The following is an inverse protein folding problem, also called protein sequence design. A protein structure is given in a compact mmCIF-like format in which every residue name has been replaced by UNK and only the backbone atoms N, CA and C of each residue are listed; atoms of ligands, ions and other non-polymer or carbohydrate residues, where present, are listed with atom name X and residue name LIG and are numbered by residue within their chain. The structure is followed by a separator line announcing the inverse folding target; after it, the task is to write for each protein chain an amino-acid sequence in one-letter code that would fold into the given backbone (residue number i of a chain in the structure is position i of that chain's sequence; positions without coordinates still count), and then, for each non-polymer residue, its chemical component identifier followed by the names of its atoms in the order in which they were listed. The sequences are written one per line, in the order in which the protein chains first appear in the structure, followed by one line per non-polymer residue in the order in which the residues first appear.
data_IF_661431894482
#
_entry.id   IF_661431894482
#
_cell.length_a   1.000
_cell.length_b   1.000
_cell.length_c   1.000
_cell.angle_alpha   90.00
_cell.angle_beta   90.00
_cell.angle_gamma   90.00
#
_symmetry.space_group_name_H-M   'P 1'
#
loop_
_entity.id
_entity.type
_entity.pdbx_description
1 polymer ?
#
# COMPACT_ATOMS: atom_id res chain seq x y z
N UNK A 1 -10.13 14.25 1.90
CA UNK A 1 -10.09 14.46 3.45
C UNK A 1 -11.46 15.28 4.10
N UNK A 2 -11.77 16.53 3.90
CA UNK A 2 -12.51 16.94 4.37
C UNK A 2 -14.23 16.47 4.60
N UNK A 3 -14.43 15.41 2.94
CA UNK A 3 -15.65 15.14 3.01
C UNK A 3 -15.95 14.00 3.74
N UNK A 4 -14.97 12.94 4.03
CA UNK A 4 -14.82 11.66 4.67
C UNK A 4 -15.16 11.98 6.91
N UNK A 5 -14.45 13.10 6.66
CA UNK A 5 -14.64 13.38 8.45
C UNK A 5 -16.05 13.93 8.48
N UNK A 6 -16.42 14.61 7.41
CA UNK A 6 -18.08 14.96 8.17
C UNK A 6 -19.07 13.81 7.58
N UNK A 7 -18.49 12.31 7.16
CA UNK A 7 -19.53 11.63 6.49
C UNK A 7 -18.93 10.61 8.19
N UNK A 8 -18.58 10.43 8.61
CA UNK A 8 -17.92 9.97 9.67
C UNK A 8 -18.29 10.16 10.94
N UNK A 9 -19.06 11.64 11.33
CA UNK A 9 -19.14 12.62 12.30
C UNK A 9 -20.79 11.89 12.04
N UNK A 10 -21.30 12.18 10.72
CA UNK A 10 -22.86 12.02 10.61
C UNK A 10 -23.07 10.43 11.14
N UNK A 11 -22.32 9.19 10.44
CA UNK A 11 -22.55 8.37 10.90
C UNK A 11 -22.68 7.92 12.59
N UNK A 12 -21.38 8.70 13.30
CA UNK A 12 -21.70 8.46 14.43
C UNK A 12 -23.27 9.54 15.31
N UNK A 13 -23.56 10.92 14.55
CA UNK A 13 -24.42 10.92 15.37
C UNK A 13 -25.64 10.27 14.72
N UNK A 14 -26.06 10.13 13.48
CA UNK A 14 -26.94 9.40 13.03
C UNK A 14 -27.18 7.58 14.53
N UNK A 15 -26.52 7.51 14.46
CA UNK A 15 -25.77 5.83 15.07
C UNK A 15 -26.80 6.31 16.98
N UNK A 16 -25.79 7.32 17.17
CA UNK A 16 -26.35 7.88 19.03
C UNK A 16 -27.48 8.05 18.70
N UNK A 17 -28.34 8.22 17.75
CA UNK A 17 -29.68 9.06 17.92
C UNK A 17 -30.63 7.54 17.67
N UNK A 18 -30.37 6.77 16.64
CA UNK A 18 -31.21 5.56 16.52
C UNK A 18 -30.62 4.59 18.07
N UNK A 19 -29.75 4.71 18.83
CA UNK A 19 -29.65 4.40 20.12
C UNK A 19 -30.46 4.75 21.07
N UNK A 20 -31.10 6.15 21.26
CA UNK A 20 -31.27 7.05 22.08
C UNK A 20 -33.08 7.02 21.63
N UNK A 21 -33.02 6.57 20.06
CA UNK A 21 -34.84 6.31 19.97
C UNK A 21 -35.16 5.34 20.33
N UNK A 22 -34.29 4.14 20.23
CA UNK A 22 -34.57 2.62 20.51
C UNK A 22 -34.59 2.74 22.55
N UNK A 23 -34.10 3.02 22.95
CA UNK A 23 -34.14 2.96 24.75
C UNK A 23 -35.34 3.97 25.01
N UNK A 24 -35.69 5.39 24.03
CA UNK A 24 -37.24 5.62 24.65
C UNK A 24 -37.91 4.70 24.19
N UNK A 25 -38.26 4.07 23.15
CA UNK A 25 -39.79 2.99 22.81
C UNK A 25 -39.13 2.05 23.65
N UNK A 26 -38.49 1.25 23.74
CA UNK A 26 -38.46 0.24 24.88
C UNK A 26 -38.87 0.59 26.65
N UNK A 27 -38.72 1.95 26.08
CA UNK A 27 -39.38 2.08 28.23
C UNK A 27 -40.85 2.48 27.83
N UNK A 28 -41.29 3.15 26.84
CA UNK A 28 -42.38 3.44 26.10
C UNK A 28 -43.29 2.00 26.15
N UNK A 29 -42.67 0.83 25.39
CA UNK A 29 -43.27 -0.44 25.71
C UNK A 29 -43.44 -1.08 27.01
N UNK A 30 -42.84 -0.74 28.03
CA UNK A 30 -43.17 -1.32 29.49
C UNK A 30 -44.35 -0.47 30.10
N UNK A 31 -44.28 0.85 29.33
CA UNK A 31 -45.81 0.97 30.02
C UNK A 31 -47.38 0.65 29.14
N UNK A 32 -47.06 0.60 28.24
CA UNK A 32 -48.66 -0.14 27.27
C UNK A 32 -48.46 -1.43 27.32
N UNK A 33 -49.79 -1.74 26.54
CA UNK A 33 -50.16 -2.92 26.25
C UNK A 33 -50.94 -3.49 25.32
N UNK A 34 -51.13 -4.63 24.59
CA UNK A 34 -51.38 -5.23 23.77
C UNK A 34 -50.29 -4.92 22.52
N UNK A 35 -51.09 -4.23 21.06
CA UNK A 35 -50.44 -4.40 20.28
C UNK A 35 -49.43 -3.28 19.99
N UNK A 36 -49.53 -1.97 20.76
CA UNK A 36 -48.41 -1.06 21.01
C UNK A 36 -47.37 -1.47 21.53
N UNK A 37 -47.48 -2.29 22.69
CA UNK A 37 -45.89 -2.75 23.10
C UNK A 37 -45.38 -3.39 22.41
N UNK A 38 -45.83 -4.26 21.11
CA UNK A 38 -44.97 -5.77 20.31
C UNK A 38 -44.38 -4.14 19.13
N UNK A 39 -45.67 -3.54 18.82
CA UNK A 39 -45.19 -2.35 17.65
C UNK A 39 -43.34 -1.82 18.29
N UNK A 40 -43.71 -1.34 19.44
CA UNK A 40 -42.85 -0.42 20.04
C UNK A 40 -41.28 -1.46 20.14
N UNK A 41 -41.34 -2.81 20.84
CA UNK A 41 -40.25 -3.82 20.94
C UNK A 41 -39.46 -3.80 19.67
N UNK A 42 -40.47 -4.12 18.65
CA UNK A 42 -39.84 -4.12 16.84
C UNK A 42 -38.77 -3.23 16.54
N UNK A 43 -39.83 -1.95 16.34
CA UNK A 43 -39.28 -0.81 16.37
C UNK A 43 -37.77 -0.49 16.77
N UNK A 44 -37.56 -0.67 18.36
CA UNK A 44 -37.11 -0.20 19.29
C UNK A 44 -35.76 -1.64 18.92
N UNK A 45 -36.21 -2.67 18.57
CA UNK A 45 -34.62 -3.70 18.48
C UNK A 45 -34.03 -3.29 16.77
N UNK A 46 -35.20 -2.82 15.94
CA UNK A 46 -34.56 -2.56 14.51
C UNK A 46 -33.46 -1.86 14.94
N UNK A 47 -34.10 -0.49 15.72
CA UNK A 47 -33.40 0.73 15.64
C UNK A 47 -31.70 0.23 16.39
N UNK A 48 -31.63 -0.61 17.52
CA UNK A 48 -30.58 -1.23 17.90
C UNK A 48 -29.63 -1.67 16.72
N UNK A 49 -30.24 -2.82 16.03
CA UNK A 49 -29.37 -3.13 14.89
C UNK A 49 -29.44 -2.33 14.04
N UNK A 50 -29.45 -1.21 13.35
CA UNK A 50 -29.25 -0.71 12.80
C UNK A 50 -28.08 0.25 13.64
N UNK A 51 -28.21 0.83 14.86
CA UNK A 51 -26.95 1.50 15.50
C UNK A 51 -26.07 0.70 15.27
N UNK A 52 -25.76 -0.97 15.52
CA UNK A 52 -24.51 -1.14 15.67
C UNK A 52 -24.26 -1.54 14.28
N UNK A 53 -25.11 -2.02 13.15
CA UNK A 53 -24.43 -1.99 11.90
C UNK A 53 -23.72 -1.02 11.48
N UNK A 54 -24.43 1.01 11.89
CA UNK A 54 -23.51 1.44 11.73
C UNK A 54 -22.28 2.00 12.45
N UNK A 55 -22.20 1.23 13.46
CA UNK A 55 -20.95 1.17 14.28
C UNK A 55 -19.99 0.26 13.94
N UNK A 56 -20.22 -0.37 13.47
CA UNK A 56 -19.47 -1.88 12.62
C UNK A 56 -19.14 -1.30 11.01
N UNK A 57 -19.99 -0.67 10.46
CA UNK A 57 -19.49 0.00 9.13
C UNK A 57 -18.40 0.96 9.71
N UNK A 58 -19.11 1.82 10.39
CA UNK A 58 -17.76 2.66 10.66
C UNK A 58 -15.92 2.46 11.52
N UNK A 59 -16.65 1.04 12.29
CA UNK A 59 -15.38 0.50 12.35
C UNK A 59 -14.25 0.04 11.49
N UNK A 60 -14.80 -0.98 10.22
CA UNK A 60 -14.37 -1.44 9.12
C UNK A 60 -13.77 -0.22 8.25
N UNK A 61 -14.48 0.86 8.04
CA UNK A 61 -14.64 2.49 7.00
C UNK A 61 -12.97 2.78 7.84
N UNK A 62 -13.01 2.30 9.09
CA UNK A 62 -11.46 3.27 9.77
C UNK A 62 -10.13 2.60 9.29
N UNK A 63 -10.30 1.23 9.49
CA UNK A 63 -9.46 0.26 9.07
C UNK A 63 -8.83 0.88 7.84
N UNK A 64 -9.72 0.75 6.27
CA UNK A 64 -9.56 1.21 4.97
C UNK A 64 -9.04 2.63 5.08
N UNK A 65 -8.59 3.33 6.07
CA UNK A 65 -8.20 4.49 5.82
C UNK A 65 -6.52 4.43 5.93
N UNK A 66 -5.90 3.44 6.39
CA UNK A 66 -4.40 3.42 6.88
C UNK A 66 -3.67 3.06 5.66
N UNK A 67 -2.94 4.31 5.55
CA UNK A 67 -1.94 4.40 3.73
C UNK A 67 -0.73 3.33 4.41
N UNK A 68 -0.70 2.65 3.93
CA UNK A 68 0.99 1.95 4.11
C UNK A 68 1.75 2.66 4.24
N UNK A 69 2.22 4.07 3.44
CA UNK A 69 3.65 4.30 3.64
C UNK A 69 3.56 5.88 4.82
N UNK A 70 2.05 6.24 4.66
CA UNK A 70 1.82 7.44 5.91
C UNK A 70 1.52 6.74 7.47
N UNK A 71 0.73 5.76 7.33
CA UNK A 71 0.43 5.40 8.88
C UNK A 71 1.72 4.95 9.55
N UNK A 72 1.56 5.98 11.38
CA UNK A 72 2.17 5.47 12.07
C UNK A 72 1.55 4.93 12.85
N UNK A 73 2.38 3.64 13.86
CA UNK A 73 1.70 2.80 14.68
C UNK A 73 1.80 3.33 15.97
N UNK A 74 2.61 4.45 15.98
CA UNK A 74 2.43 5.03 17.71
C UNK A 74 1.34 5.92 17.65
N UNK A 75 1.42 6.85 16.96
CA UNK A 75 0.16 7.88 16.74
C UNK A 75 -0.90 7.38 16.30
N UNK A 76 -0.90 5.79 15.88
CA UNK A 76 -2.73 5.35 15.11
C UNK A 76 -3.29 6.15 14.08
N UNK A 77 -1.91 7.02 13.22
CA UNK A 77 -2.64 8.07 12.71
C UNK A 77 -1.71 8.33 10.68
N UNK A 78 -2.04 8.82 9.63
CA UNK A 78 -1.25 8.54 8.84
C UNK A 78 -0.77 10.35 8.84
N UNK A 79 0.38 10.43 8.65
CA UNK A 79 1.67 11.76 8.17
C UNK A 79 0.23 12.35 7.07
N UNK A 80 0.87 13.47 7.29
CA UNK A 80 0.96 14.15 5.99
C UNK A 80 1.72 14.16 5.15
N UNK A 81 1.32 13.83 3.90
CA UNK A 81 2.37 13.32 2.32
C UNK A 81 3.85 14.66 2.71
N UNK A 82 3.83 15.32 2.38
CA UNK A 82 4.61 16.29 3.16
C UNK A 82 5.85 15.82 3.96
N UNK A 83 5.87 14.83 5.10
CA UNK A 83 6.38 14.54 5.95
C UNK A 83 6.91 13.00 5.78
N UNK A 84 6.49 12.68 4.44
CA UNK A 84 6.86 11.23 4.20
C UNK A 84 8.18 11.70 3.54
N UNK A 85 9.51 11.04 4.56
CA UNK A 85 10.89 10.87 3.65
C UNK A 85 11.27 9.84 2.84
N UNK A 86 12.56 9.65 2.33
CA UNK A 86 12.96 8.48 1.12
C UNK A 86 13.08 7.27 2.20
N UNK A 87 13.64 7.55 3.55
CA UNK A 87 14.19 6.38 4.20
C UNK A 87 13.03 5.83 4.65
N UNK A 88 11.68 6.79 5.19
CA UNK A 88 10.96 6.03 5.22
C UNK A 88 9.96 4.66 4.21
N UNK A 89 10.11 5.42 2.89
CA UNK A 89 9.64 4.91 1.90
C UNK A 89 10.50 3.42 1.80
N UNK A 90 11.79 3.50 1.84
CA UNK A 90 12.88 2.76 1.96
C UNK A 90 12.59 1.30 2.63
N UNK A 91 12.12 1.83 4.21
CA UNK A 91 12.00 0.76 5.28
C UNK A 91 10.82 -0.05 5.18
N UNK A 92 9.87 0.63 4.32
CA UNK A 92 8.53 0.34 4.26
C UNK A 92 8.49 -0.83 2.81
N UNK A 93 9.19 -0.11 2.26
CA UNK A 93 9.71 -1.53 0.93
C UNK A 93 10.67 -2.27 1.80
N UNK A 94 11.36 -2.47 2.46
CA UNK A 94 11.94 -3.33 2.68
C UNK A 94 11.22 -4.41 3.27
N UNK A 95 10.50 -4.23 4.66
CA UNK A 95 9.12 -5.00 4.93
C UNK A 95 8.08 -5.35 3.72
N UNK A 96 7.43 -4.88 2.97
CA UNK A 96 6.96 -5.49 1.80
C UNK A 96 7.68 -6.39 0.86
N UNK A 97 8.81 -6.20 0.73
CA UNK A 97 9.66 -7.34 0.36
C UNK A 97 9.97 -8.54 0.94
N UNK A 98 10.38 -8.16 2.20
CA UNK A 98 10.35 -9.35 2.85
C UNK A 98 9.18 -10.24 3.22
N UNK A 99 7.71 -9.64 3.14
CA UNK A 99 6.77 -10.80 2.93
C UNK A 99 6.48 -11.11 1.65
N UNK A 100 6.86 -10.61 0.44
CA UNK A 100 6.85 -11.01 -0.94
C UNK A 100 7.48 -12.49 -1.18
N UNK A 101 9.01 -12.21 -0.71
CA UNK A 101 9.60 -13.18 -1.23
C UNK A 101 10.57 -13.59 -0.13
N UNK A 102 11.12 -14.71 0.57
CA UNK A 102 11.46 -15.83 1.62
C UNK A 102 13.16 -15.13 1.20
N UNK A 103 14.01 -14.98 -0.45
CA UNK A 103 14.93 -14.32 -0.32
C UNK A 103 15.27 -13.35 -1.68
N UNK A 104 16.11 -12.99 -1.15
CA UNK A 104 16.45 -11.67 -2.20
C UNK A 104 16.55 -11.99 -3.49
N UNK A 105 17.35 -13.55 -3.98
CA UNK A 105 17.67 -13.93 -5.26
C UNK A 105 15.70 -14.45 -5.78
N UNK A 106 14.99 -14.48 -5.53
CA UNK A 106 13.74 -15.23 -5.61
C UNK A 106 13.13 -14.11 -6.66
N UNK A 107 13.73 -12.69 -5.94
CA UNK A 107 12.87 -11.36 -7.06
C UNK A 107 13.21 -11.38 -8.35
N UNK A 108 14.38 -12.11 -8.47
CA UNK A 108 15.65 -11.56 -9.51
C UNK A 108 15.25 -13.00 -10.60
N UNK A 109 14.86 -14.58 -10.15
CA UNK A 109 14.69 -15.38 -10.50
C UNK A 109 13.26 -16.20 -11.22
N UNK A 110 12.56 -15.64 -9.44
CA UNK A 110 10.66 -16.68 -9.78
C UNK A 110 9.60 -15.52 -10.43
N UNK A 111 10.24 -15.07 -11.26
CA UNK A 111 9.13 -13.92 -12.61
C UNK A 111 7.96 -13.45 -10.80
N UNK A 112 8.79 -12.74 -9.80
CA UNK A 112 8.05 -12.60 -8.83
C UNK A 112 6.94 -11.10 -9.23
N UNK A 113 7.44 -10.70 -9.73
CA UNK A 113 6.82 -9.65 -10.35
C UNK A 113 5.34 -9.52 -11.71
N UNK A 114 5.14 -11.13 -11.85
CA UNK A 114 4.15 -11.28 -12.64
C UNK A 114 2.92 -11.06 -12.19
N UNK A 115 3.06 -11.37 -10.52
CA UNK A 115 1.54 -11.67 -9.54
C UNK A 115 0.58 -10.62 -9.29
N UNK A 116 0.00 -10.06 -10.08
CA UNK A 116 -0.22 -8.99 -10.34
C UNK A 116 -1.62 -8.60 -8.67
N UNK A 117 -1.88 -10.31 -8.30
CA UNK A 117 -2.48 -9.87 -7.19
C UNK A 117 -2.01 -9.73 -5.74
N UNK A 118 -0.36 -9.68 -5.69
CA UNK A 118 0.03 -9.37 -4.47
C UNK A 118 0.71 -7.94 -4.83
N UNK A 119 0.68 -6.59 -5.55
CA UNK A 119 0.78 -5.63 -5.99
C UNK A 119 -0.12 -4.74 -5.57
N UNK A 120 -1.10 -5.27 -5.02
CA UNK A 120 -2.12 -3.94 -5.29
C UNK A 120 -2.89 -4.01 -6.15
N UNK A 121 -3.58 -2.67 -6.21
CA UNK A 121 -5.02 -2.45 -6.97
C UNK A 121 -4.51 -1.93 -8.42
N UNK A 122 -3.99 -2.47 -9.08
CA UNK A 122 -3.25 -2.44 -10.98
C UNK A 122 -2.26 -2.92 -10.98
N UNK A 123 -1.46 -3.70 -9.80
CA UNK A 123 -0.04 -3.19 -9.51
C UNK A 123 0.85 -2.23 -9.38
N UNK A 124 0.41 -1.67 -8.78
CA UNK A 124 0.73 -0.15 -7.85
C UNK A 124 2.03 -0.39 -7.38
N UNK A 125 2.15 -1.46 -6.74
CA UNK A 125 3.52 -1.95 -5.83
C UNK A 125 4.55 -2.45 -7.20
N UNK A 126 4.59 -2.59 -7.90
CA UNK A 126 5.39 -3.05 -9.02
C UNK A 126 6.45 -2.14 -9.54
N UNK A 127 6.14 -1.31 -9.59
CA UNK A 127 7.58 -0.12 -9.97
C UNK A 127 7.94 0.08 -8.95
N UNK A 128 7.69 0.66 -7.60
CA UNK A 128 8.40 -0.05 -6.48
C UNK A 128 9.49 -0.34 -6.07
N UNK A 129 8.81 -2.35 -6.03
CA UNK A 129 9.65 -3.20 -5.98
C UNK A 129 10.71 -3.32 -7.54
N UNK A 130 10.80 -2.96 -8.30
CA UNK A 130 11.88 -2.78 -9.49
C UNK A 130 12.92 -1.64 -9.33
N UNK A 131 12.14 -0.83 -8.60
CA UNK A 131 12.77 0.72 -8.07
C UNK A 131 14.02 0.05 -6.97
N UNK A 132 13.10 -0.76 -6.00
CA UNK A 132 13.89 -1.16 -4.87
C UNK A 132 14.76 -2.43 -4.68
N UNK A 133 14.65 -3.17 -6.04
CA UNK A 133 15.78 -4.28 -6.45
C UNK A 133 16.93 -3.44 -6.86
N UNK A 134 16.80 -2.57 -7.84
CA UNK A 134 18.07 -1.84 -8.35
C UNK A 134 18.50 -1.00 -7.18
N UNK A 135 18.00 -0.40 -6.64
CA UNK A 135 18.31 0.43 -5.70
C UNK A 135 19.49 -0.38 -4.75
N UNK A 136 18.81 -1.93 -4.21
CA UNK A 136 19.51 -2.66 -3.08
C UNK A 136 20.56 -3.50 -3.72
N UNK A 137 21.03 -3.53 -5.35
CA UNK A 137 21.98 -3.65 -6.11
C UNK A 137 23.25 -2.42 -6.26
N UNK A 138 22.32 -1.59 -6.33
CA UNK A 138 22.97 -0.40 -6.63
C UNK A 138 23.94 -0.22 -5.02
N UNK A 139 23.57 -0.83 -3.93
CA UNK A 139 24.39 -0.57 -3.20
C UNK A 139 25.19 -1.40 -2.05
N UNK A 140 25.09 -2.94 -2.99
CA UNK A 140 25.94 -3.91 -2.96
C UNK A 140 27.77 -3.57 -3.33
N UNK A 141 28.64 -3.97 -2.86
CA UNK A 141 30.01 -3.85 -2.63
C UNK A 141 30.03 -4.55 -4.81
N UNK A 142 31.36 -4.12 -5.48
CA UNK A 142 31.09 -4.66 -6.75
C UNK A 142 31.60 -6.27 -6.61
N UNK A 143 31.72 -6.79 -5.82
CA UNK A 143 32.69 -7.94 -5.90
C UNK A 143 31.47 -9.12 -5.23
N UNK A 144 30.18 -8.39 -4.30
CA UNK A 144 29.19 -9.18 -3.69
C UNK A 144 28.78 -9.93 -4.73
N UNK A 145 28.22 -11.23 -4.61
CA UNK A 145 27.58 -12.65 -4.64
C UNK A 145 26.11 -11.90 -5.23
N UNK A 146 25.77 -10.66 -4.43
CA UNK A 146 24.45 -10.36 -4.98
C UNK A 146 24.29 -9.65 -6.64
N UNK A 147 25.42 -9.33 -7.33
CA UNK A 147 25.42 -9.14 -8.87
C UNK A 147 25.01 -10.76 -9.34
N UNK A 148 25.16 -11.78 -8.94
CA UNK A 148 24.81 -13.22 -9.96
C UNK A 148 23.34 -12.90 -9.49
N UNK A 149 22.62 -12.70 -9.06
CA UNK A 149 20.95 -12.24 -8.99
C UNK A 149 20.66 -11.93 -10.03
N UNK A 150 21.25 -10.92 -10.62
CA UNK A 150 21.42 -9.91 -11.83
C UNK A 150 21.78 -10.93 -13.03
N UNK A 151 23.14 -11.34 -12.73
CA UNK A 151 23.80 -12.13 -14.11
C UNK A 151 22.87 -13.80 -14.49
N UNK A 152 21.80 -13.90 -13.67
CA UNK A 152 21.01 -15.09 -13.67
C UNK A 152 19.69 -14.91 -14.08
N UNK A 153 19.14 -13.39 -13.82
CA UNK A 153 17.78 -13.56 -14.26
C UNK A 153 17.39 -13.75 -15.86
N UNK A 154 16.69 -13.71 -15.83
CA UNK A 154 16.21 -14.37 -17.34
C UNK A 154 15.91 -13.29 -17.97
N UNK A 155 15.56 -13.03 -19.48
CA UNK A 155 15.28 -11.54 -19.96
C UNK A 155 13.53 -11.28 -20.23
N UNK A 156 13.11 -12.56 -19.42
CA UNK A 156 11.67 -12.50 -18.72
C UNK A 156 11.38 -11.68 -17.74
N UNK A 157 12.28 -11.56 -16.39
CA UNK A 157 12.30 -11.35 -15.50
C UNK A 157 13.10 -9.86 -15.76
N UNK A 158 14.12 -9.25 -16.61
CA UNK A 158 14.54 -8.44 -16.79
C UNK A 158 13.62 -6.89 -17.84
N UNK A 159 13.42 -7.67 -18.46
CA UNK A 159 11.62 -7.32 -19.46
C UNK A 159 10.76 -7.04 -18.63
N UNK A 160 10.29 -7.48 -17.69
CA UNK A 160 8.95 -7.13 -16.50
C UNK A 160 9.51 -5.73 -15.68
N UNK A 161 11.00 -5.80 -15.25
CA UNK A 161 11.86 -5.35 -14.27
C UNK A 161 11.48 -3.45 -15.18
N UNK A 162 11.69 -3.97 -16.48
CA UNK A 162 11.86 -2.37 -17.30
C UNK A 162 10.78 -1.91 -17.46
N UNK A 163 9.72 -2.88 -17.85
CA UNK A 163 7.99 -2.50 -18.49
C UNK A 163 7.49 -1.49 -16.65
N UNK A 164 7.85 -2.32 -16.02
CA UNK A 164 7.36 -2.01 -14.31
C UNK A 164 7.99 -0.35 -14.01
N UNK A 165 9.33 -0.12 -14.21
CA UNK A 165 9.79 0.67 -14.62
C UNK A 165 9.57 2.44 -15.34
N UNK A 166 9.27 1.65 -16.88
CA UNK A 166 8.46 2.36 -17.97
C UNK A 166 7.20 2.67 -17.60
N UNK A 167 6.58 1.90 -16.97
CA UNK A 167 5.11 2.45 -16.22
C UNK A 167 5.00 3.54 -15.26
N UNK A 168 6.08 3.51 -14.64
CA UNK A 168 6.21 4.58 -13.60
C UNK A 168 7.05 6.10 -14.50
N UNK A 169 7.30 6.01 -15.23
CA UNK A 169 7.56 6.56 -16.36
C UNK A 169 9.17 7.07 -17.11
N UNK A 170 9.84 6.12 -16.65
CA UNK A 170 11.80 5.93 -16.70
C UNK A 170 12.00 5.56 -17.71
N UNK A 171 11.48 6.12 -19.17
CA UNK A 171 12.25 5.67 -19.89
C UNK A 171 13.62 5.85 -20.79
N UNK A 172 14.06 6.91 -20.01
CA UNK A 172 15.59 7.11 -19.80
C UNK A 172 16.11 6.25 -19.17
N UNK A 173 16.11 5.80 -17.74
CA UNK A 173 16.83 4.89 -17.07
C UNK A 173 17.13 3.80 -17.41
N UNK A 174 15.60 3.04 -18.24
CA UNK A 174 15.46 1.68 -18.67
C UNK A 174 16.21 1.36 -20.05
N UNK A 175 16.52 2.58 -20.81
CA UNK A 175 17.02 2.56 -22.06
C UNK A 175 18.60 2.54 -21.98
N UNK A 176 19.11 2.61 -20.91
CA UNK A 176 20.36 3.36 -20.57
C UNK A 176 20.77 1.39 -20.40
N UNK A 177 20.18 1.20 -19.36
CA UNK A 177 20.13 -0.37 -18.19
C UNK A 177 20.06 -1.19 -19.34
N UNK A 178 18.81 -1.56 -20.20
CA UNK A 178 19.03 -2.44 -21.35
C UNK A 178 20.60 -2.51 -22.30
N UNK A 179 21.03 -1.21 -22.57
CA UNK A 179 21.63 -0.92 -23.56
C UNK A 179 23.54 -1.73 -22.57
N UNK A 180 23.27 -1.11 -21.67
CA UNK A 180 24.68 -1.67 -20.41
C UNK A 180 24.64 -3.48 -20.79
N UNK A 181 23.47 -4.27 -20.42
CA UNK A 181 23.20 -5.08 -20.71
C UNK A 181 23.43 -5.66 -21.89
N UNK A 182 22.64 -5.17 -23.01
CA UNK A 182 23.51 -5.82 -23.91
C UNK A 182 24.94 -5.74 -24.47
N UNK A 183 25.23 -4.82 -23.75
CA UNK A 183 27.10 -4.99 -24.36
C UNK A 183 27.86 -5.73 -23.60
N UNK A 184 27.29 -5.86 -22.47
CA UNK A 184 27.86 -6.44 -21.38
C UNK A 184 27.12 -8.40 -21.06
N UNK A 185 27.50 -9.34 -21.39
CA UNK A 185 27.16 -10.87 -21.41
C UNK A 185 26.41 -10.88 -19.76
N UNK A 186 27.84 -10.37 -18.94
CA UNK A 186 27.00 -10.60 -17.92
C UNK A 186 27.34 -8.99 -16.95
N UNK A 187 26.80 -8.95 -15.90
CA UNK A 187 27.00 -7.53 -15.04
C UNK A 187 28.17 -7.32 -14.43
N UNK A 188 28.86 -6.22 -15.56
CA UNK A 188 30.48 -5.90 -15.50
C UNK A 188 30.40 -4.68 -14.99
N UNK A 189 31.73 -4.29 -14.93
CA UNK A 189 32.01 -2.92 -14.14
C UNK A 189 30.94 -1.38 -15.01
N UNK A 190 30.76 -1.79 -15.76
CA UNK A 190 29.96 -0.35 -16.34
C UNK A 190 28.47 -0.48 -15.82
N UNK A 191 27.97 -1.87 -15.66
CA UNK A 191 26.43 -1.98 -14.78
C UNK A 191 26.35 -1.72 -13.53
N UNK A 192 27.42 -1.85 -12.86
CA UNK A 192 27.91 -1.79 -11.50
C UNK A 192 28.14 -0.60 -10.99
N UNK A 193 28.93 0.14 -11.99
CA UNK A 193 29.07 1.87 -11.95
C UNK A 193 27.51 2.78 -11.92
N UNK A 194 26.71 1.73 -12.82
CA UNK A 194 25.93 2.95 -13.18
C UNK A 194 24.64 2.79 -12.04
N UNK A 195 24.39 1.55 -11.30
CA UNK A 195 23.33 1.16 -10.29
C UNK A 195 24.39 2.60 -9.11
N UNK A 196 25.39 2.10 -8.75
CA UNK A 196 25.57 2.20 -7.62
C UNK A 196 25.59 4.29 -7.55
N UNK A 197 26.14 4.56 -8.89
CA UNK A 197 25.72 6.27 -8.93
C UNK A 197 24.41 6.63 -9.22
N UNK A 198 23.62 5.70 -9.31
CA UNK A 198 22.01 6.45 -9.76
C UNK A 198 21.42 5.68 -8.54
N UNK A 199 21.85 5.22 -7.08
CA UNK A 199 21.05 5.29 -6.16
C UNK A 199 20.17 6.15 -5.66
N UNK A 200 20.83 7.36 -5.70
CA UNK A 200 20.20 8.23 -4.88
C UNK A 200 18.82 9.19 -6.14
N UNK A 201 19.48 8.86 -7.38
CA UNK A 201 18.19 8.92 -8.55
C UNK A 201 17.22 7.79 -7.87
N UNK A 202 17.44 7.42 -8.06
CA UNK A 202 16.55 6.18 -7.51
C UNK A 202 15.56 5.72 -6.34
N UNK A 203 16.51 5.65 -5.27
CA UNK A 203 15.49 6.37 -4.25
C UNK A 203 14.77 7.89 -4.18
N UNK A 204 15.23 8.59 -4.85
CA UNK A 204 14.42 9.98 -5.03
C UNK A 204 12.75 9.67 -5.59
N UNK A 205 13.35 8.61 -7.22
CA UNK A 205 11.87 8.73 -7.48
C UNK A 205 10.98 7.81 -7.11
N UNK A 206 11.38 6.91 -6.25
CA UNK A 206 10.69 5.88 -5.15
C UNK A 206 9.74 7.18 -5.07
N UNK A 207 10.60 7.92 -4.10
CA UNK A 207 9.17 8.86 -3.18
C UNK A 207 8.67 9.69 -3.94
N UNK A 208 8.85 10.08 -5.00
CA UNK A 208 8.04 10.90 -5.79
C UNK A 208 7.50 9.84 -6.24
N UNK A 209 7.02 8.80 -6.92
CA UNK A 209 6.22 7.93 -6.97
C UNK A 209 5.30 7.44 -6.15
N UNK A 210 6.15 6.78 -4.60
CA UNK A 210 4.86 7.13 -4.23
C UNK A 210 4.19 8.37 -3.54
N UNK A 211 4.66 9.20 -3.76
CA UNK A 211 3.78 10.54 -3.38
C UNK A 211 2.82 11.50 -4.90
N UNK A 212 3.04 11.13 -5.45
CA UNK A 212 1.95 10.90 -6.94
C UNK A 212 0.77 10.04 -7.25
N UNK A 213 1.02 8.81 -6.20
CA UNK A 213 -0.40 8.00 -6.61
C UNK A 213 -0.38 7.67 -4.85
N UNK A 214 -0.04 8.70 -4.02
CA UNK A 214 -0.63 8.65 -2.41
C UNK A 214 -1.73 8.19 -1.97
N UNK A 215 -2.84 8.42 -3.13
CA UNK A 215 -4.05 7.85 -2.57
C UNK A 215 -4.42 6.65 -2.94
N UNK A 216 -3.78 5.58 -3.46
CA UNK A 216 -3.53 3.91 -4.21
C UNK A 216 -3.05 3.50 -3.40
N UNK A 217 -2.58 3.79 -1.81
CA UNK A 217 -1.78 2.67 -0.79
C UNK A 217 -2.18 3.05 0.28
N UNK A 218 -3.77 3.98 0.37
CA UNK A 218 -4.74 3.11 1.86
C UNK A 218 -5.86 2.23 1.59
#
# INVERSE_FOLDING_TARGET
MKSKKLISIFLITVSVLCLAAAIVLLILAAQNLGYKKILHIIVGVLLLLLSMLIMLYWGISRKDDKNFFLYDGITERNLPPEQLTQQKVLERMTYFIDELADSPEMLWSGNVLEWNSKFGHRGIFKPLVAYKMLYDLGLQDPNSSYWNYLANASDESLGIICASLERAGEKKIVRAFRLILESEPKPGPQMKEFLNKNTGYISSRMLNYVKMNIDCFY
#
